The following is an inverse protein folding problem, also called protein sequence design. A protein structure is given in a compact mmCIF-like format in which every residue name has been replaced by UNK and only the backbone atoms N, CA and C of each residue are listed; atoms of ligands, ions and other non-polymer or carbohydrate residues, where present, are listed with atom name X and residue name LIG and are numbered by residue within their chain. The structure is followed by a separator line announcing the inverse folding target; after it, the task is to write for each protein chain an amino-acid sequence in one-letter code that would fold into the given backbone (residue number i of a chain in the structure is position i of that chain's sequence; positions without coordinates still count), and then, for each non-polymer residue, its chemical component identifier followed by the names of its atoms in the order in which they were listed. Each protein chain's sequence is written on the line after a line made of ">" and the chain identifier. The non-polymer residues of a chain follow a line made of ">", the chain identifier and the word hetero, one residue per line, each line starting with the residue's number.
data_IF_299578983510
#
_entry.id   IF_299578983510
#
_cell.length_a   1.000
_cell.length_b   1.000
_cell.length_c   1.000
_cell.angle_alpha   90.00
_cell.angle_beta   90.00
_cell.angle_gamma   90.00
#
_symmetry.space_group_name_H-M   'P 1'
#
loop_
_entity.id
_entity.type
_entity.pdbx_description
1 polymer ?
#
# COMPACT_ATOMS: atom_id res chain seq x y z
N UNK A 1 4.99 14.81 11.55
CA UNK A 1 5.29 13.67 11.06
C UNK A 1 3.95 12.56 11.26
N UNK A 2 3.03 12.52 10.22
CA UNK A 2 2.66 11.57 10.32
C UNK A 2 2.69 10.04 9.05
N UNK A 3 2.50 9.01 9.74
CA UNK A 3 2.60 7.73 8.59
C UNK A 3 1.55 6.74 9.04
N UNK A 4 0.72 6.21 8.25
CA UNK A 4 -0.34 5.63 8.07
C UNK A 4 -0.06 3.80 7.05
N UNK A 5 0.01 3.07 7.97
CA UNK A 5 0.03 1.70 7.06
C UNK A 5 -1.57 1.18 6.84
N UNK A 6 -1.79 1.06 5.71
CA UNK A 6 -3.03 0.47 5.23
C UNK A 6 -2.90 -0.93 4.44
N UNK A 7 -3.53 -2.13 5.36
CA UNK A 7 -3.29 -3.34 5.84
C UNK A 7 -4.56 -3.66 5.08
N UNK A 8 -4.27 -5.20 4.32
CA UNK A 8 -5.28 -6.17 3.93
C UNK A 8 -6.19 -5.52 3.20
N UNK A 9 -5.71 -4.85 1.82
CA UNK A 9 -6.47 -4.31 0.98
C UNK A 9 -6.20 -4.90 -0.08
N UNK A 10 -7.22 -4.32 -1.42
CA UNK A 10 -7.29 -4.80 -2.33
C UNK A 10 -6.45 -3.63 -3.43
N UNK A 11 -5.31 -3.96 -3.91
CA UNK A 11 -3.97 -2.92 -4.55
C UNK A 11 -4.82 -3.33 -6.02
N UNK A 12 -4.90 -2.34 -6.88
CA UNK A 12 -5.25 -2.29 -8.71
C UNK A 12 -4.14 -1.10 -8.84
N UNK A 13 -3.01 -1.24 -9.81
CA UNK A 13 -1.99 -0.92 -10.48
C UNK A 13 -3.01 -0.68 -11.45
N UNK A 14 -1.85 0.19 -12.11
CA UNK A 14 -2.19 1.20 -13.64
C UNK A 14 -1.99 -0.05 -15.07
N UNK A 15 -1.40 -0.87 -14.81
CA UNK A 15 -1.50 -2.04 -15.58
C UNK A 15 -2.84 -3.51 -14.73
N UNK A 16 -3.91 -3.02 -14.30
CA UNK A 16 -5.04 -3.92 -13.92
C UNK A 16 -4.47 -4.78 -13.26
N UNK A 17 -3.40 -5.03 -12.84
CA UNK A 17 -3.01 -6.02 -11.95
C UNK A 17 -3.68 -6.20 -10.20
N UNK A 18 -4.34 -6.94 -10.10
CA UNK A 18 -5.33 -7.00 -8.58
C UNK A 18 -4.49 -7.55 -7.92
N UNK A 19 -3.78 -7.16 -6.70
CA UNK A 19 -2.95 -7.76 -5.20
C UNK A 19 -4.25 -7.57 -4.36
N UNK A 20 -4.65 -8.98 -4.11
CA UNK A 20 -5.66 -8.69 -2.81
C UNK A 20 -4.58 -8.41 -1.33
N UNK A 21 -5.08 -8.40 -0.22
CA UNK A 21 -4.49 -8.38 0.98
C UNK A 21 -2.54 -7.72 0.82
N UNK A 22 -2.64 -6.45 0.13
CA UNK A 22 -2.02 -6.02 -0.04
C UNK A 22 -1.64 -4.69 1.58
N UNK A 23 -0.18 -4.02 1.12
CA UNK A 23 0.03 -3.63 2.42
C UNK A 23 0.66 -1.97 1.26
N UNK A 24 -0.19 -0.65 2.12
CA UNK A 24 0.51 0.26 1.57
C UNK A 24 0.95 1.11 2.78
N UNK A 25 1.98 1.79 2.77
CA UNK A 25 2.53 2.54 3.46
C UNK A 25 2.47 4.37 3.25
N UNK A 26 2.19 4.94 3.92
CA UNK A 26 1.70 6.73 3.60
C UNK A 26 2.65 7.44 4.46
N UNK A 27 3.47 8.24 4.43
CA UNK A 27 4.14 9.04 5.30
C UNK A 27 4.45 10.39 5.32
N UNK A 28 3.76 11.23 5.52
CA UNK A 28 4.22 12.94 5.46
C UNK A 28 2.94 13.11 4.33
N UNK A 29 1.97 12.54 3.64
CA UNK A 29 1.45 12.81 2.28
C UNK A 29 2.03 11.95 1.07
N UNK A 30 3.21 11.41 1.16
CA UNK A 30 3.62 10.37 0.31
C UNK A 30 3.52 9.07 0.65
N UNK A 31 3.01 8.39 -0.66
CA UNK A 31 3.26 7.30 -0.47
C UNK A 31 4.47 6.39 -0.40
N UNK A 32 5.04 5.81 0.77
CA UNK A 32 6.53 5.35 1.05
C UNK A 32 6.44 3.66 0.79
N UNK A 33 5.77 2.83 1.11
CA UNK A 33 5.73 1.82 0.69
C UNK A 33 4.35 1.45 -0.23
N UNK A 34 4.92 0.26 -1.13
CA UNK A 34 3.83 -1.10 -2.04
C UNK A 34 4.22 -2.48 -1.74
N UNK A 35 3.55 -3.16 -1.20
CA UNK A 35 3.37 -4.74 -1.29
C UNK A 35 2.86 -5.48 -1.22
N UNK A 36 3.05 -6.56 -0.85
CA UNK A 36 2.33 -7.86 -0.51
C UNK A 36 2.77 -8.35 1.21
N UNK A 37 4.29 -7.60 1.17
CA UNK A 37 4.86 -8.33 2.74
C UNK A 37 4.17 -7.00 3.66
N UNK A 38 4.53 -7.67 5.12
CA UNK A 38 4.22 -6.52 6.04
C UNK A 38 5.32 -5.75 6.56
N UNK A 39 5.58 -4.21 6.13
CA UNK A 39 6.73 -3.90 6.55
C UNK A 39 7.58 -3.96 7.67
#
# INVERSE_FOLDING_TARGET
>A
MSSVLFKDINLIDANGVHTPHAYVGVRDGIIDYVGELNP
#
